data_IF_130406488674
#
_entry.id   IF_130406488674
#
_cell.length_a   1.000
_cell.length_b   1.000
_cell.length_c   1.000
_cell.angle_alpha   90.00
_cell.angle_beta   90.00
_cell.angle_gamma   90.00
#
_symmetry.space_group_name_H-M   'P 1'
#
loop_
_entity.id
_entity.type
_entity.pdbx_description
1 polymer ?
#
# COMPACT_ATOMS: atom_id res chain seq x y z
N UNK A 1 0.17 -23.65 -9.61
CA UNK A 1 0.03 -21.93 -9.79
C UNK A 1 0.83 -21.16 -9.68
N UNK A 2 1.20 -20.42 -10.61
CA UNK A 2 2.56 -19.38 -10.36
C UNK A 2 2.29 -18.04 -10.85
N UNK A 3 2.46 -17.11 -9.84
CA UNK A 3 2.16 -15.72 -10.07
C UNK A 3 3.10 -15.40 -10.55
N UNK A 4 3.49 -14.06 -11.58
CA UNK A 4 4.44 -13.22 -12.04
C UNK A 4 4.43 -12.43 -11.20
N UNK A 5 6.54 -12.04 -11.15
CA UNK A 5 6.44 -11.03 -10.31
C UNK A 5 6.24 -9.65 -10.96
N UNK A 6 5.74 -8.43 -10.25
CA UNK A 6 4.58 -7.51 -10.64
C UNK A 6 5.29 -6.20 -9.93
N UNK A 7 5.51 -5.23 -10.38
CA UNK A 7 5.78 -4.14 -9.95
C UNK A 7 4.78 -2.57 -10.47
N UNK A 8 4.67 -1.71 -9.93
CA UNK A 8 3.86 -0.59 -10.43
C UNK A 8 4.81 0.20 -11.06
N UNK A 9 4.64 0.75 -12.17
CA UNK A 9 5.74 1.91 -12.79
C UNK A 9 6.06 2.81 -12.16
N UNK A 10 7.62 3.23 -11.80
CA UNK A 10 7.96 4.11 -10.71
C UNK A 10 7.72 5.62 -11.19
N UNK A 11 7.46 5.50 -12.32
CA UNK A 11 7.00 6.66 -12.79
C UNK A 11 5.64 7.32 -12.77
N UNK A 12 5.02 6.67 -12.36
CA UNK A 12 3.26 6.46 -11.46
C UNK A 12 2.95 7.51 -10.84
N UNK A 13 2.44 8.90 -11.38
CA UNK A 13 1.71 9.71 -10.78
C UNK A 13 1.09 9.47 -9.61
N UNK A 14 0.87 7.75 -8.89
CA UNK A 14 -0.01 7.40 -8.00
C UNK A 14 0.84 7.27 -6.94
N UNK A 15 2.13 6.63 -7.41
CA UNK A 15 3.07 6.94 -5.85
C UNK A 15 3.26 7.92 -5.45
N UNK A 16 3.38 9.35 -6.14
CA UNK A 16 3.39 10.38 -5.15
C UNK A 16 2.42 10.89 -4.39
N UNK A 17 0.79 10.80 -5.23
CA UNK A 17 -0.01 10.73 -4.47
C UNK A 17 -0.19 10.04 -3.75
N UNK A 18 -0.28 9.01 -3.58
CA UNK A 18 -0.60 7.68 -2.12
C UNK A 18 0.85 8.45 -1.27
N UNK A 19 1.43 8.58 -1.12
CA UNK A 19 2.88 9.11 -0.43
C UNK A 19 2.29 10.57 -0.04
N UNK A 20 1.46 10.97 -0.53
CA UNK A 20 1.77 13.18 0.00
C UNK A 20 0.33 12.65 0.92
N UNK A 21 -0.69 12.01 0.39
CA UNK A 21 -1.88 11.60 1.20
C UNK A 21 -1.55 11.44 2.29
N UNK A 22 -0.32 9.87 2.19
CA UNK A 22 -0.15 9.38 3.43
C UNK A 22 0.90 10.07 4.57
N UNK A 23 1.21 11.17 3.93
CA UNK A 23 2.23 12.28 4.71
C UNK A 23 1.46 12.77 5.21
N UNK A 24 0.33 13.60 4.67
CA UNK A 24 -0.95 14.76 5.33
C UNK A 24 -2.01 13.97 6.22
N UNK A 25 -1.81 12.77 6.02
CA UNK A 25 -2.84 11.69 7.54
C UNK A 25 -2.50 12.00 8.60
N UNK A 26 -0.78 11.30 8.36
CA UNK A 26 -0.30 11.03 9.35
C UNK A 26 1.26 11.78 9.97
N UNK A 27 1.62 12.77 9.11
CA UNK A 27 2.72 13.56 8.96
C UNK A 27 3.99 13.54 8.96
N UNK A 28 4.21 12.53 8.92
CA UNK A 28 5.31 11.53 8.03
C UNK A 28 5.24 11.41 6.99
N UNK A 29 6.73 11.33 6.63
CA UNK A 29 7.15 11.32 4.72
C UNK A 29 7.07 9.05 5.10
N UNK A 30 6.43 8.87 4.37
CA UNK A 30 6.43 7.33 4.34
C UNK A 30 7.33 6.77 3.28
N UNK A 31 8.35 5.45 3.71
CA UNK A 31 9.29 4.96 3.04
C UNK A 31 8.28 4.45 1.76
N UNK A 32 9.42 4.80 0.49
CA UNK A 32 8.48 4.15 -1.11
C UNK A 32 9.44 3.12 -1.27
N UNK A 33 9.44 1.64 -1.36
CA UNK A 33 9.85 0.72 -2.09
C UNK A 33 9.56 0.09 -3.10
N UNK A 34 10.38 -0.14 -4.39
CA UNK A 34 9.92 -0.41 -5.53
C UNK A 34 9.20 -2.15 -5.64
N UNK A 35 9.54 -2.33 -4.62
CA UNK A 35 9.72 -4.18 -4.19
C UNK A 35 9.50 -4.27 -2.88
N UNK A 36 8.42 -5.34 -2.65
CA UNK A 36 8.76 -6.09 -1.32
C UNK A 36 8.61 -7.64 -1.22
N UNK A 37 9.35 -8.66 -0.79
CA UNK A 37 9.91 -10.12 -0.32
C UNK A 37 8.71 -11.25 -0.45
N UNK A 38 7.20 -10.39 0.00
CA UNK A 38 6.07 -11.46 -0.52
C UNK A 38 5.58 -11.16 -1.74
N UNK A 39 4.04 -12.32 -1.95
CA UNK A 39 3.94 -12.50 -3.55
C UNK A 39 2.19 -12.59 -3.13
N UNK A 40 2.29 -11.49 -3.95
CA UNK A 40 0.30 -11.39 -4.34
C UNK A 40 -0.25 -11.60 -5.88
N UNK A 41 -1.14 -12.12 -6.13
CA UNK A 41 -1.47 -11.48 -7.61
C UNK A 41 -2.02 -10.56 -8.22
N UNK A 42 -1.39 -9.64 -8.30
CA UNK A 42 -1.32 -7.97 -7.91
C UNK A 42 -1.20 -7.42 -10.10
N UNK A 43 -0.76 -8.73 -10.90
CA UNK A 43 -0.67 -8.80 -12.43
C UNK A 43 -1.87 -8.91 -12.92
N UNK A 44 -3.17 -9.61 -12.13
CA UNK A 44 -4.23 -9.20 -12.89
C UNK A 44 -4.52 -8.10 -12.64
N UNK A 45 -4.38 -7.10 -11.24
CA UNK A 45 -4.67 -5.71 -11.35
C UNK A 45 -3.83 -4.82 -12.33
N UNK A 46 -2.61 -5.19 -12.25
CA UNK A 46 -1.78 -4.17 -12.95
C UNK A 46 -1.34 -4.37 -14.16
N UNK A 47 -1.43 -5.67 -14.85
CA UNK A 47 -0.95 -5.82 -16.32
C UNK A 47 -2.36 -6.49 -16.96
N UNK A 48 -3.23 -7.22 -16.31
CA UNK A 48 -4.50 -7.55 -16.95
C UNK A 48 -5.84 -6.58 -16.93
N UNK A 49 -5.62 -5.87 -16.32
CA UNK A 49 -7.03 -4.74 -16.05
C UNK A 49 -6.00 -3.45 -16.29
N UNK A 50 -5.00 -3.06 -16.15
CA UNK A 50 -4.17 -1.57 -16.33
C UNK A 50 -4.65 -0.92 -15.67
N UNK A 51 -4.83 -1.04 -13.95
CA UNK A 51 -5.02 -0.98 -12.65
C UNK A 51 -3.71 -0.39 -12.12
N UNK A 52 -4.12 1.10 -11.54
CA UNK A 52 -2.89 1.42 -10.52
C UNK A 52 -2.71 0.36 -9.60
N UNK A 53 -1.60 0.01 -9.01
CA UNK A 53 -1.35 -1.09 -7.54
C UNK A 53 -0.40 -0.10 -6.98
N UNK A 54 -0.81 -0.25 -5.68
CA UNK A 54 0.02 0.57 -4.61
C UNK A 54 -0.29 -0.32 -3.55
N UNK A 55 1.06 -0.78 -2.80
CA UNK A 55 1.21 -1.51 -1.68
C UNK A 55 1.20 -0.54 -0.56
N UNK A 56 0.45 -0.68 0.61
CA UNK A 56 0.32 0.09 2.03
C UNK A 56 0.34 -0.79 3.12
N UNK A 57 1.74 -1.55 3.15
CA UNK A 57 2.00 -2.02 4.54
C UNK A 57 1.81 -1.74 5.56
N UNK A 58 0.63 -2.79 6.41
CA UNK A 58 0.15 -2.77 7.96
C UNK A 58 0.67 -3.63 8.51
N UNK A 59 1.95 -3.63 8.61
CA UNK A 59 2.94 -4.47 9.72
C UNK A 59 4.08 -4.01 10.04
N UNK A 60 4.69 -5.19 11.05
CA UNK A 60 6.16 -4.60 11.31
C UNK A 60 6.87 -5.92 11.61
N UNK A 61 8.16 -5.74 11.30
CA UNK A 61 9.21 -6.88 11.63
C UNK A 61 8.98 -7.65 13.36
N UNK A 62 8.88 -8.59 13.07
CA UNK A 62 8.24 -9.25 14.33
C UNK A 62 6.69 -9.88 14.35
N UNK A 63 5.72 -9.50 13.59
CA UNK A 63 4.73 -9.91 14.01
C UNK A 63 3.85 -11.26 13.42
N UNK A 64 5.05 -11.92 13.12
CA UNK A 64 4.97 -13.73 12.58
C UNK A 64 3.72 -13.58 12.02
N UNK A 65 3.70 -13.15 11.06
CA UNK A 65 2.94 -13.80 9.73
C UNK A 65 3.18 -14.85 9.24
N UNK A 66 1.92 -15.87 9.22
CA UNK A 66 2.30 -17.17 8.72
C UNK A 66 3.75 -18.06 9.77
N UNK A 67 3.42 -17.65 11.25
CA UNK A 67 3.99 -18.32 11.99
C UNK A 67 3.12 -18.73 13.34
N UNK A 68 3.62 -19.19 14.39
CA UNK A 68 3.12 -19.28 15.92
C UNK A 68 3.17 -18.06 16.14
N UNK A 69 2.04 -17.69 17.46
CA UNK A 69 2.05 -16.80 17.85
C UNK A 69 2.24 -14.73 17.15
N UNK A 70 1.02 -14.77 16.18
CA UNK A 70 0.85 -14.08 14.89
C UNK A 70 0.44 -12.84 15.63
N UNK A 71 0.64 -11.71 15.51
CA UNK A 71 -0.27 -10.11 16.61
C UNK A 71 0.18 -9.00 15.85
N UNK A 72 -0.78 -7.98 16.25
CA UNK A 72 -0.75 -7.14 15.73
C UNK A 72 -0.54 -6.20 16.88
N UNK A 73 0.48 -4.44 16.87
CA UNK A 73 0.26 -3.84 17.45
C UNK A 73 -0.90 -2.83 17.78
N UNK A 74 -1.44 -2.31 18.89
CA UNK A 74 -2.61 -1.59 18.94
C UNK A 74 -2.73 -0.25 18.15
N UNK A 75 -1.30 0.28 18.65
CA UNK A 75 -0.73 1.73 17.89
C UNK A 75 -0.69 1.56 16.27
N UNK A 76 0.24 0.67 16.18
CA UNK A 76 0.28 0.44 14.46
C UNK A 76 -0.91 0.53 13.62
N UNK A 77 -2.15 -0.50 14.42
CA UNK A 77 -3.46 -0.70 13.61
C UNK A 77 -4.38 0.66 13.81
N UNK A 78 -3.60 1.23 14.71
CA UNK A 78 -4.74 2.81 14.90
C UNK A 78 -4.58 3.72 13.38
N UNK A 79 -3.08 3.87 13.63
CA UNK A 79 -2.14 4.51 12.33
C UNK A 79 -2.99 3.88 11.22
N UNK A 80 -2.79 2.46 11.16
CA UNK A 80 -3.45 1.93 9.66
C UNK A 80 -4.42 3.02 9.06
N UNK A 81 -5.44 2.37 10.05
CA UNK A 81 -6.84 3.10 10.02
C UNK A 81 -7.11 4.22 9.20
N UNK A 82 -6.09 5.13 10.63
CA UNK A 82 -6.13 6.55 9.50
C UNK A 82 -5.52 7.07 8.15
N UNK A 83 -4.24 6.25 8.00
CA UNK A 83 -3.91 6.10 7.05
C UNK A 83 -5.15 5.38 5.50
N UNK A 84 -5.40 4.49 5.62
CA UNK A 84 -6.19 4.04 4.72
C UNK A 84 -7.68 4.86 4.27
N UNK A 85 -8.14 5.07 5.83
CA UNK A 85 -8.91 6.53 5.48
C UNK A 85 -8.50 7.67 5.20
N UNK A 86 -7.76 8.40 5.01
CA UNK A 86 -7.37 9.11 4.74
C UNK A 86 -7.05 9.25 3.07
N UNK A 87 -6.70 7.87 2.83
CA UNK A 87 -6.56 7.48 1.31
C UNK A 87 -7.53 7.48 0.62
N UNK A 88 -8.43 6.93 1.37
CA UNK A 88 -9.65 6.73 0.30
C UNK A 88 -10.78 8.08 0.15
N UNK A 89 -10.42 8.69 1.68
CA UNK A 89 -10.97 9.95 1.35
C UNK A 89 -10.47 11.01 0.51
N UNK A 90 -9.20 11.22 0.06
CA UNK A 90 -8.54 11.82 -0.69
C UNK A 90 -8.97 11.47 -1.96
N UNK A 91 -9.08 10.15 -2.98
CA UNK A 91 -9.29 9.36 -3.47
C UNK A 91 -10.97 9.91 -4.13
N UNK A 92 -11.56 10.03 -2.83
CA UNK A 92 -12.85 10.42 -2.90
C UNK A 92 -13.14 11.67 -3.47
N UNK A 93 -12.40 13.15 -3.33
CA UNK A 93 -12.38 14.40 -3.21
C UNK A 93 -11.78 14.32 -4.51
N UNK A 94 -11.28 13.58 -5.69
CA UNK A 94 -10.09 13.58 -6.53
C UNK A 94 -11.77 13.76 -8.03
N UNK A 95 -11.37 14.64 -8.63
CA UNK A 95 -12.60 14.65 -9.82
C UNK A 95 -12.40 13.56 -10.19
N UNK A 96 -11.28 13.12 -11.27
CA UNK A 96 -10.94 12.34 -12.01
C UNK A 96 -9.85 11.67 -11.18
N UNK A 97 -9.27 10.33 -11.73
CA UNK A 97 -8.21 9.71 -11.48
C UNK A 97 -7.31 10.54 -12.47
N UNK A 98 -5.70 10.07 -11.85
CA UNK A 98 -4.49 10.29 -12.24
C UNK A 98 -4.18 9.65 -13.65
#
# INVERSE_FOLDING_TARGET
>A
QSFVASRTDFDSPWINWAAESIRQTTGRRPAVLPNFGGSLPNDVFSDTLGLPTIWVPHSYPGCSQHAPDEHILLDLTEEALGIMAGLFWDLGEMPRPL
#
